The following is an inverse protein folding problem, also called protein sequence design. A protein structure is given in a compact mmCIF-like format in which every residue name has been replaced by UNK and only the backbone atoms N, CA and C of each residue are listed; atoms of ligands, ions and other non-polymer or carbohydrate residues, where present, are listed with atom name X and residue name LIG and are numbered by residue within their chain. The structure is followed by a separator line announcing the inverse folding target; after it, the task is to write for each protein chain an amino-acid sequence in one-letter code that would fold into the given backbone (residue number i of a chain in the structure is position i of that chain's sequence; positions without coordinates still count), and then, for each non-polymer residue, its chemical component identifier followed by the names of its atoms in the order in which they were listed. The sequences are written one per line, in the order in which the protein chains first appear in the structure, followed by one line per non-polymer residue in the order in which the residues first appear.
data_IF_771002274642
#
_entry.id   IF_771002274642
#
_cell.length_a   1.000
_cell.length_b   1.000
_cell.length_c   1.000
_cell.angle_alpha   90.00
_cell.angle_beta   90.00
_cell.angle_gamma   90.00
#
_symmetry.space_group_name_H-M   'P 1'
#
loop_
_entity.id
_entity.type
_entity.pdbx_description
1 polymer ?
#
# COMPACT_ATOMS: atom_id res chain seq x y z
N UNK A 1 -27.03 3.52 27.09
CA UNK A 1 -27.72 4.28 26.10
C UNK A 1 -27.55 5.69 26.40
N UNK A 2 -27.79 6.34 27.93
CA UNK A 2 -27.89 7.90 27.84
C UNK A 2 -26.42 8.70 27.67
N UNK A 3 -25.56 7.76 28.25
CA UNK A 3 -23.88 8.68 27.62
C UNK A 3 -23.81 8.79 26.44
N UNK A 4 -24.49 8.13 25.65
CA UNK A 4 -24.49 8.23 23.96
C UNK A 4 -25.02 8.77 23.23
N UNK A 5 -26.45 9.04 24.06
CA UNK A 5 -27.56 10.01 23.60
C UNK A 5 -26.52 12.00 23.90
N UNK A 6 -25.65 12.05 24.73
CA UNK A 6 -25.02 13.21 25.17
C UNK A 6 -23.38 13.24 24.94
N UNK A 7 -22.73 12.11 24.39
CA UNK A 7 -21.72 12.52 23.52
C UNK A 7 -21.25 12.34 22.11
N UNK A 8 -20.89 13.29 21.27
CA UNK A 8 -20.88 13.12 19.76
C UNK A 8 -19.86 12.78 19.48
N UNK A 9 -19.80 10.72 19.46
CA UNK A 9 -18.44 10.11 18.97
C UNK A 9 -18.59 10.23 17.50
N UNK A 10 -19.76 10.23 16.96
CA UNK A 10 -20.23 9.83 15.43
C UNK A 10 -19.49 10.79 14.53
N UNK A 11 -18.65 11.97 14.65
CA UNK A 11 -17.66 12.50 13.64
C UNK A 11 -16.47 11.78 13.47
N UNK A 12 -16.20 11.32 14.44
CA UNK A 12 -14.82 10.56 15.08
C UNK A 12 -14.76 9.36 14.40
N UNK A 13 -16.09 8.72 14.58
CA UNK A 13 -16.47 7.19 13.75
C UNK A 13 -16.51 7.47 12.80
N UNK A 14 -16.77 8.31 11.75
CA UNK A 14 -16.93 8.69 10.27
C UNK A 14 -15.67 8.67 10.23
N UNK A 15 -14.57 10.05 10.77
CA UNK A 15 -13.33 10.16 10.07
C UNK A 15 -12.32 8.64 10.62
N UNK A 16 -12.67 7.97 11.60
CA UNK A 16 -11.86 6.53 11.46
C UNK A 16 -12.56 5.89 10.48
N UNK A 17 -13.55 5.11 10.65
CA UNK A 17 -14.48 4.50 9.53
C UNK A 17 -13.82 4.95 7.93
N UNK A 18 -13.47 5.91 7.88
CA UNK A 18 -12.97 6.38 6.24
C UNK A 18 -11.70 5.74 6.13
N UNK A 19 -10.95 5.81 7.29
CA UNK A 19 -9.11 5.09 6.92
C UNK A 19 -9.19 3.95 7.18
N UNK A 20 -10.07 3.46 8.25
CA UNK A 20 -10.18 2.05 8.79
C UNK A 20 -10.53 1.25 7.56
N UNK A 21 -11.79 1.52 6.71
CA UNK A 21 -12.12 0.98 5.57
C UNK A 21 -11.32 1.03 4.61
N UNK A 22 -10.59 1.77 4.55
CA UNK A 22 -9.83 2.05 3.16
C UNK A 22 -8.28 0.91 3.22
N UNK A 23 -7.99 0.81 4.76
CA UNK A 23 -6.78 -0.05 5.56
C UNK A 23 -7.37 -1.44 5.56
N UNK A 24 -8.40 -1.49 5.85
CA UNK A 24 -9.17 -3.32 5.62
C UNK A 24 -8.79 -3.95 4.63
N UNK A 25 -9.48 -3.03 3.31
CA UNK A 25 -9.28 -3.31 2.09
C UNK A 25 -8.45 -3.82 1.13
N UNK A 26 -7.21 -3.10 1.63
CA UNK A 26 -5.81 -2.91 1.06
C UNK A 26 -4.73 -3.33 2.35
N UNK A 27 -4.93 -4.01 3.15
CA UNK A 27 -4.23 -4.65 4.58
C UNK A 27 -3.11 -5.86 3.85
N UNK A 28 -3.74 -6.15 2.40
CA UNK A 28 -2.63 -7.37 2.29
C UNK A 28 -1.81 -6.68 1.55
N UNK A 29 -1.86 -5.49 0.98
CA UNK A 29 -0.82 -4.36 -0.27
C UNK A 29 -0.24 -3.13 1.07
N UNK A 30 -0.46 -2.98 2.39
CA UNK A 30 -0.02 -1.77 2.73
C UNK A 30 0.48 -2.11 4.17
N UNK A 31 2.01 -1.12 4.77
CA UNK A 31 2.14 -1.75 6.24
C UNK A 31 1.21 -0.80 7.27
N UNK A 32 0.84 -1.68 8.17
CA UNK A 32 -0.35 -1.13 8.92
C UNK A 32 -0.20 0.34 9.43
N UNK A 33 1.17 0.41 9.94
CA UNK A 33 1.91 2.05 10.40
C UNK A 33 1.36 2.94 9.34
N UNK A 34 1.19 3.05 7.77
CA UNK A 34 0.96 3.90 7.16
C UNK A 34 -0.21 4.41 7.33
N UNK A 35 -1.21 3.08 7.91
CA UNK A 35 -2.78 3.62 7.80
C UNK A 35 -2.68 4.15 9.25
N UNK A 36 -2.41 4.16 10.22
CA UNK A 36 -2.16 4.34 11.62
C UNK A 36 -1.57 6.35 11.64
N UNK A 37 -1.01 6.47 10.65
CA UNK A 37 -0.75 8.23 10.06
C UNK A 37 -2.26 8.43 9.72
N UNK A 38 -2.23 7.84 8.61
CA UNK A 38 -3.49 8.52 8.12
C UNK A 38 -4.78 8.86 9.09
N UNK A 39 -5.07 7.76 9.83
CA UNK A 39 -5.84 8.20 11.04
C UNK A 39 -5.82 8.92 12.08
N UNK A 40 -4.56 8.86 12.79
CA UNK A 40 -4.34 10.66 13.18
C UNK A 40 -4.57 12.10 12.12
N UNK A 41 -4.48 12.06 11.09
CA UNK A 41 -4.53 12.84 10.70
C UNK A 41 -5.73 13.42 10.57
N UNK A 42 -6.85 12.37 9.95
CA UNK A 42 -8.22 12.35 9.62
C UNK A 42 -8.96 12.66 10.84
N UNK A 43 -8.43 11.85 12.33
CA UNK A 43 -9.38 12.42 13.59
C UNK A 43 -8.68 13.79 13.44
N UNK A 44 -7.49 14.40 13.48
CA UNK A 44 -7.14 15.57 13.95
C UNK A 44 -8.18 16.52 12.53
N UNK A 45 -8.40 16.64 11.42
CA UNK A 45 -9.22 17.20 10.77
C UNK A 45 -11.06 17.27 11.30
N UNK A 46 -10.89 15.99 11.23
CA UNK A 46 -12.52 15.55 11.75
C UNK A 46 -12.88 16.98 12.90
N UNK A 47 -11.55 16.84 14.25
CA UNK A 47 -11.42 17.69 15.47
C UNK A 47 -11.52 19.53 14.74
N UNK A 48 -10.48 19.82 13.93
CA UNK A 48 -10.78 20.82 13.55
C UNK A 48 -11.87 21.03 12.90
N UNK A 49 -12.83 20.28 11.88
CA UNK A 49 -13.90 20.80 11.48
C UNK A 49 -15.02 20.79 11.95
N UNK A 50 -15.39 20.07 13.35
CA UNK A 50 -15.80 20.20 14.47
C UNK A 50 -16.28 21.37 15.30
N UNK A 51 -15.11 21.73 15.33
CA UNK A 51 -14.77 22.94 16.31
C UNK A 51 -15.05 24.21 15.29
N UNK A 52 -14.28 24.24 14.09
CA UNK A 52 -15.18 25.32 13.18
C UNK A 52 -16.53 25.65 13.36
N UNK A 53 -17.13 24.22 13.36
CA UNK A 53 -18.77 24.49 12.96
C UNK A 53 -19.37 24.46 14.23
N UNK A 54 -18.91 24.24 15.60
CA UNK A 54 -19.17 24.30 17.21
C UNK A 54 -19.60 25.82 16.97
N UNK A 55 -19.25 27.37 17.34
CA UNK A 55 -19.42 28.19 17.46
C UNK A 55 -20.94 28.69 16.37
N UNK A 56 -20.87 28.25 15.03
CA UNK A 56 -21.78 28.42 13.87
C UNK A 56 -23.26 27.45 14.63
N UNK A 57 -23.01 26.54 15.15
CA UNK A 57 -24.14 25.88 15.47
C UNK A 57 -24.89 25.80 16.57
N UNK A 58 -24.31 26.96 17.14
CA UNK A 58 -24.38 27.12 18.67
C UNK A 58 -25.03 25.98 19.67
N UNK A 59 -24.82 24.91 18.98
CA UNK A 59 -24.98 23.50 20.24
C UNK A 59 -23.41 22.66 19.48
N UNK A 60 -23.36 21.60 20.51
CA UNK A 60 -22.42 20.83 20.57
C UNK A 60 -22.83 19.95 19.68
N UNK A 61 -23.64 19.05 20.07
CA UNK A 61 -24.67 18.25 19.18
C UNK A 61 -24.74 18.64 17.96
N UNK A 62 -25.51 19.57 17.66
CA UNK A 62 -25.28 20.26 16.25
C UNK A 62 -24.62 20.01 15.43
N UNK A 63 -23.52 20.81 16.01
CA UNK A 63 -21.99 20.64 14.93
C UNK A 63 -21.24 18.99 14.80
N UNK A 64 -21.74 18.61 15.39
CA UNK A 64 -21.43 17.15 15.37
C UNK A 64 -21.83 16.47 14.59
N UNK A 65 -23.43 16.61 14.21
CA UNK A 65 -24.36 16.14 13.30
C UNK A 65 -23.93 16.50 11.89
N UNK A 66 -23.86 18.18 12.03
CA UNK A 66 -23.59 18.86 10.77
C UNK A 66 -21.93 17.80 10.26
N UNK A 67 -21.17 18.26 10.97
CA UNK A 67 -19.28 17.21 11.44
C UNK A 67 -19.50 16.24 10.20
N UNK A 68 -20.49 15.12 10.93
CA UNK A 68 -20.58 13.84 10.42
C UNK A 68 -21.58 13.86 8.76
N UNK A 69 -22.68 15.00 8.64
CA UNK A 69 -23.32 14.20 7.43
C UNK A 69 -21.68 15.62 6.46
N UNK A 70 -20.90 16.14 6.54
CA UNK A 70 -19.59 16.82 5.94
C UNK A 70 -18.55 15.80 5.82
N UNK A 71 -18.28 15.21 6.99
CA UNK A 71 -17.63 14.16 6.28
C UNK A 71 -17.45 12.87 5.76
N UNK A 72 -19.07 11.88 6.07
CA UNK A 72 -19.15 11.39 4.66
C UNK A 72 -19.24 11.81 3.42
N UNK A 73 -19.72 13.17 2.90
CA UNK A 73 -19.87 13.68 1.51
C UNK A 73 -18.21 13.74 0.64
N UNK A 74 -17.63 14.30 2.26
CA UNK A 74 -15.93 14.36 1.82
C UNK A 74 -15.59 13.16 1.43
N UNK A 75 -15.59 11.84 2.29
CA UNK A 75 -14.83 10.99 2.12
C UNK A 75 -15.58 9.57 0.92
N UNK A 76 -17.00 9.80 0.56
CA UNK A 76 -17.52 9.37 -0.29
C UNK A 76 -16.99 9.84 -1.40
N UNK A 77 -16.33 11.25 -1.69
CA UNK A 77 -16.75 11.72 -2.77
C UNK A 77 -15.24 10.97 -4.14
N UNK A 78 -14.26 10.89 -3.74
CA UNK A 78 -13.51 10.25 -4.95
C UNK A 78 -14.65 8.63 -5.56
N UNK A 79 -14.72 8.01 -4.05
CA UNK A 79 -15.29 6.15 -4.55
C UNK A 79 -16.45 6.72 -5.36
N UNK A 80 -17.29 7.06 -5.26
CA UNK A 80 -18.31 7.51 -6.04
C UNK A 80 -17.77 8.41 -7.66
N UNK A 81 -17.22 9.31 -7.33
CA UNK A 81 -16.59 9.41 -8.70
C UNK A 81 -15.95 8.18 -9.54
N UNK A 82 -15.25 7.81 -8.84
CA UNK A 82 -14.34 6.31 -9.54
C UNK A 82 -15.42 5.51 -9.94
N UNK A 83 -16.81 5.00 -9.07
CA UNK A 83 -17.60 4.11 -9.74
C UNK A 83 -18.37 4.74 -11.09
N UNK A 84 -18.50 5.62 -11.16
CA UNK A 84 -18.92 6.51 -11.97
C UNK A 84 -18.38 6.80 -13.39
N UNK A 85 -17.24 7.30 -13.16
CA UNK A 85 -16.25 6.90 -14.50
C UNK A 85 -16.10 6.30 -15.13
N UNK A 86 -16.53 4.39 -14.56
CA UNK A 86 -16.05 4.09 -15.28
C UNK A 86 -17.53 2.70 -15.58
N UNK A 87 -18.69 3.36 -14.89
CA UNK A 87 -19.84 2.95 -15.08
C UNK A 87 -20.72 4.01 -15.72
N UNK A 88 -21.18 3.78 -16.76
CA UNK A 88 -22.41 4.89 -17.73
C UNK A 88 -23.96 4.58 -16.64
N UNK A 89 -24.44 5.74 -16.11
CA UNK A 89 -25.72 5.88 -16.16
C UNK A 89 -26.73 6.13 -17.02
N UNK A 90 -27.44 4.88 -17.17
CA UNK A 90 -28.64 5.45 -18.57
C UNK A 90 -28.47 5.86 -20.04
N UNK A 91 -26.73 5.38 -20.09
CA UNK A 91 -25.46 5.82 -21.47
C UNK A 91 -25.25 7.13 -21.33
N UNK A 92 -25.46 7.60 -20.10
CA UNK A 92 -24.63 8.82 -19.39
C UNK A 92 -23.65 8.45 -18.54
N UNK A 93 -22.22 9.06 -19.03
CA UNK A 93 -21.33 9.39 -18.48
C UNK A 93 -21.26 10.26 -17.03
N UNK A 94 -21.47 9.58 -15.98
CA UNK A 94 -21.58 11.11 -14.93
C UNK A 94 -20.36 11.14 -14.12
N UNK A 95 -19.33 10.33 -14.34
CA UNK A 95 -17.83 10.64 -13.51
C UNK A 95 -17.52 11.80 -14.27
N UNK A 96 -17.79 13.02 -13.83
CA UNK A 96 -17.11 13.88 -14.32
C UNK A 96 -17.16 15.08 -13.35
N UNK A 97 -16.05 15.73 -12.80
CA UNK A 97 -16.07 16.71 -11.72
C UNK A 97 -17.20 17.89 -11.99
N UNK A 98 -17.27 18.38 -13.37
CA UNK A 98 -18.04 19.51 -13.94
C UNK A 98 -19.51 19.35 -12.82
N UNK A 99 -19.66 17.80 -12.93
CA UNK A 99 -21.19 17.59 -13.01
C UNK A 99 -21.72 17.22 -11.02
N UNK A 100 -20.47 15.94 -11.26
CA UNK A 100 -20.33 15.43 -9.72
C UNK A 100 -19.93 16.75 -8.32
N UNK A 101 -18.96 17.50 -8.81
CA UNK A 101 -18.77 18.56 -7.53
C UNK A 101 -20.08 19.38 -7.55
N UNK A 102 -20.77 20.13 -8.72
CA UNK A 102 -21.92 20.92 -7.57
C UNK A 102 -23.17 20.25 -7.44
N UNK A 103 -23.15 19.18 -7.50
CA UNK A 103 -24.10 18.18 -6.97
C UNK A 103 -23.68 17.77 -5.68
N UNK A 104 -22.35 17.42 -5.14
CA UNK A 104 -22.16 17.47 -4.01
C UNK A 104 -21.79 18.74 -2.69
N UNK A 105 -21.71 19.71 -3.37
CA UNK A 105 -22.00 20.97 -3.25
C UNK A 105 -23.41 21.38 -2.97
N UNK A 106 -24.39 20.74 -3.58
CA UNK A 106 -25.84 21.15 -3.38
C UNK A 106 -25.96 20.49 -2.16
N UNK A 107 -25.82 18.94 -2.25
CA UNK A 107 -25.71 17.61 -0.83
C UNK A 107 -25.19 18.17 0.41
N UNK A 108 -24.11 18.56 0.56
CA UNK A 108 -23.49 19.74 1.60
C UNK A 108 -23.87 20.76 1.82
N UNK A 109 -24.78 21.86 0.84
CA UNK A 109 -25.52 22.93 1.82
C UNK A 109 -26.94 21.77 2.26
N UNK A 110 -27.61 21.10 1.39
CA UNK A 110 -28.71 20.26 2.11
C UNK A 110 -28.54 19.85 3.47
N UNK A 111 -27.23 19.01 3.20
CA UNK A 111 -26.93 18.40 5.22
C UNK A 111 -26.87 19.52 5.87
N UNK A 112 -26.24 20.38 5.25
CA UNK A 112 -26.46 21.45 6.97
C UNK A 112 -27.23 22.10 6.77
N UNK A 113 -28.11 22.45 6.34
CA UNK A 113 -29.63 22.48 6.25
C UNK A 113 -30.31 22.31 7.08
N UNK A 114 -30.24 20.61 7.06
CA UNK A 114 -30.97 19.81 7.27
C UNK A 114 -30.94 19.32 8.82
N UNK A 115 -29.56 19.09 8.95
CA UNK A 115 -28.88 19.50 10.45
C UNK A 115 -28.47 20.45 11.02
N UNK A 116 -29.08 21.83 10.78
CA UNK A 116 -29.04 23.05 11.49
C UNK A 116 -30.65 23.40 12.12
N UNK A 117 -31.34 23.09 11.12
CA UNK A 117 -32.66 23.57 10.72
C UNK A 117 -34.06 22.71 10.91
N UNK A 118 -33.89 21.75 10.11
CA UNK A 118 -34.97 20.60 10.56
C UNK A 118 -34.69 19.31 11.69
N UNK A 119 -33.78 18.98 12.18
CA UNK A 119 -33.24 18.22 13.46
C UNK A 119 -33.69 18.82 14.45
N UNK A 120 -34.81 18.50 14.81
CA UNK A 120 -35.59 18.79 16.24
C UNK A 120 -34.67 18.33 17.43
N UNK A 121 -34.63 16.53 17.47
CA UNK A 121 -34.45 15.78 18.69
C UNK A 121 -32.43 15.66 18.45
N UNK A 122 -31.70 16.34 18.98
CA UNK A 122 -30.30 16.30 18.50
C UNK A 122 -29.88 14.97 19.32
N UNK A 123 -30.27 14.47 20.60
CA UNK A 123 -29.64 13.48 21.36
C UNK A 123 -30.08 12.38 20.62
N UNK A 124 -31.44 12.01 19.98
CA UNK A 124 -31.75 10.82 19.38
C UNK A 124 -31.13 11.12 18.02
N UNK A 125 -30.74 11.96 17.28
CA UNK A 125 -29.91 12.11 16.37
C UNK A 125 -28.37 11.89 16.35
N UNK A 126 -28.09 12.22 17.30
CA UNK A 126 -26.71 11.75 18.28
C UNK A 126 -26.69 10.13 18.27
N UNK A 127 -27.62 9.05 19.38
CA UNK A 127 -27.65 8.40 19.52
C UNK A 127 -27.74 7.63 18.18
N UNK A 128 -28.67 7.99 16.73
CA UNK A 128 -28.61 6.75 15.39
C UNK A 128 -27.42 6.90 14.96
N UNK A 129 -26.70 8.20 14.81
CA UNK A 129 -25.04 8.34 13.96
C UNK A 129 -24.31 7.13 15.04
N UNK A 130 -24.24 7.87 16.35
CA UNK A 130 -23.27 6.78 17.16
C UNK A 130 -23.43 5.36 16.70
N UNK A 131 -24.73 5.11 16.84
CA UNK A 131 -24.90 3.66 16.71
C UNK A 131 -24.55 2.99 14.80
N UNK A 132 -25.07 3.57 14.59
CA UNK A 132 -24.66 3.56 12.67
C UNK A 132 -23.31 3.54 12.75
N UNK A 133 -22.40 4.14 12.72
CA UNK A 133 -20.57 4.28 13.00
C UNK A 133 -20.28 3.27 13.39
N UNK A 134 -20.58 3.28 15.05
CA UNK A 134 -20.01 1.91 15.23
C UNK A 134 -20.33 0.72 14.78
N UNK A 135 -21.31 0.61 14.24
CA UNK A 135 -22.02 -0.73 13.85
C UNK A 135 -21.06 -0.73 12.50
N UNK A 136 -20.81 0.16 11.56
CA UNK A 136 -19.54 0.34 10.38
C UNK A 136 -18.41 0.11 10.76
N UNK A 137 -18.43 0.20 12.19
CA UNK A 137 -16.75 0.20 12.09
C UNK A 137 -16.06 -1.77 12.51
N UNK A 138 -17.05 -2.19 12.38
CA UNK A 138 -17.24 -3.85 13.10
C UNK A 138 -16.48 -4.37 12.13
N UNK A 139 -16.71 -4.41 11.01
CA UNK A 139 -16.37 -4.77 9.83
C UNK A 139 -15.35 -4.44 9.01
N UNK A 140 -14.30 -3.55 8.99
CA UNK A 140 -12.96 -2.81 9.03
C UNK A 140 -12.51 -3.43 10.17
N UNK A 141 -12.64 -3.00 11.48
CA UNK A 141 -11.98 -3.81 12.69
C UNK A 141 -12.14 -5.15 12.66
N UNK A 142 -12.84 -6.22 12.12
CA UNK A 142 -13.03 -7.68 12.65
C UNK A 142 -11.52 -8.00 11.03
N UNK A 143 -11.69 -7.25 10.30
CA UNK A 143 -10.89 -7.37 8.78
C UNK A 143 -9.29 -7.24 9.44
N UNK A 144 -9.25 -6.10 9.81
CA UNK A 144 -7.80 -6.00 10.29
C UNK A 144 -7.39 -6.70 11.49
N UNK A 145 -8.27 -7.12 12.70
CA UNK A 145 -7.54 -7.96 13.48
C UNK A 145 -7.39 -9.63 13.38
N UNK A 146 -8.16 -10.03 12.44
CA UNK A 146 -8.53 -11.26 11.68
C UNK A 146 -6.99 -11.51 10.90
N UNK A 147 -6.96 -10.45 10.04
CA UNK A 147 -5.76 -10.42 9.45
C UNK A 147 -4.36 -10.74 10.10
N UNK A 148 -4.07 -9.47 10.86
CA UNK A 148 -3.44 -9.39 12.07
C UNK A 148 -2.82 -10.76 12.85
N UNK A 149 -4.18 -11.37 13.35
CA UNK A 149 -4.17 -12.64 14.11
C UNK A 149 -3.30 -13.80 13.17
N UNK A 150 -4.37 -13.70 12.03
CA UNK A 150 -3.51 -14.76 10.38
C UNK A 150 -1.82 -14.59 10.31
N UNK A 151 -1.64 -12.79 10.10
CA UNK A 151 -0.85 -12.63 9.58
C UNK A 151 0.96 -13.03 10.27
N UNK A 152 0.34 -12.73 12.32
CA UNK A 152 1.49 -13.40 13.21
C UNK A 152 1.20 -14.43 13.41
N UNK A 153 0.14 -15.47 12.92
CA UNK A 153 0.54 -16.82 13.50
C UNK A 153 0.78 -17.48 11.60
N UNK A 154 0.68 -16.69 11.10
CA UNK A 154 1.54 -17.27 9.86
C UNK A 154 2.68 -18.32 9.75
N UNK A 155 3.20 -19.20 10.36
CA UNK A 155 3.99 -19.98 9.61
C UNK A 155 4.07 -20.86 8.25
N UNK A 156 5.51 -20.78 7.82
CA UNK A 156 5.87 -21.36 6.46
C UNK A 156 5.57 -22.86 6.87
N UNK A 157 5.25 -23.79 6.14
CA UNK A 157 5.62 -25.15 6.31
C UNK A 157 7.30 -25.23 6.53
N UNK A 158 7.78 -26.18 7.08
CA UNK A 158 9.07 -26.67 7.51
C UNK A 158 9.58 -27.36 6.02
N UNK A 159 10.43 -26.64 5.09
CA UNK A 159 10.98 -26.76 3.59
C UNK A 159 11.73 -28.37 4.31
N UNK A 160 11.23 -28.96 3.19
CA UNK A 160 12.25 -30.18 3.37
C UNK A 160 13.43 -30.35 3.03
N UNK A 161 14.15 -29.14 2.71
CA UNK A 161 15.24 -29.29 2.41
C UNK A 161 16.17 -28.40 3.97
N UNK A 162 14.90 -28.29 4.87
CA UNK A 162 15.40 -27.27 6.31
C UNK A 162 16.53 -28.25 6.28
N UNK A 163 16.69 -29.57 6.61
CA UNK A 163 17.76 -30.22 7.37
C UNK A 163 19.11 -30.25 6.26
N UNK A 164 18.80 -29.88 4.99
CA UNK A 164 20.31 -29.87 4.28
C UNK A 164 21.17 -28.61 4.57
N UNK A 165 20.05 -27.66 4.85
CA UNK A 165 20.69 -26.63 5.34
C UNK A 165 21.86 -26.90 6.61
N UNK A 166 21.55 -28.07 7.20
CA UNK A 166 22.68 -28.13 8.92
C UNK A 166 23.40 -28.94 8.08
N UNK A 167 24.05 -29.10 6.76
CA UNK A 167 24.93 -29.88 6.18
C UNK A 167 25.84 -28.66 5.57
N UNK A 168 25.43 -27.56 5.72
CA UNK A 168 26.23 -27.12 5.11
C UNK A 168 27.07 -26.01 5.21
N UNK A 169 28.58 -26.22 4.76
CA UNK A 169 29.52 -25.47 4.96
C UNK A 169 30.63 -25.06 4.12
N UNK A 170 31.21 -23.97 4.32
CA UNK A 170 32.11 -23.41 3.10
C UNK A 170 33.38 -23.80 3.04
N UNK A 171 33.86 -24.68 1.56
CA UNK A 171 35.14 -24.74 1.27
C UNK A 171 36.32 -23.87 1.61
N UNK A 172 37.37 -25.23 2.79
CA UNK A 172 38.04 -24.39 3.93
C UNK A 172 39.44 -23.56 3.41
N UNK A 173 39.52 -24.22 1.88
CA UNK A 173 40.72 -23.26 1.15
C UNK A 173 40.21 -22.04 0.27
N UNK A 174 39.20 -21.76 0.05
CA UNK A 174 39.09 -20.68 -0.94
C UNK A 174 38.13 -19.86 -0.29
N UNK A 175 38.11 -18.55 -0.06
CA UNK A 175 37.54 -17.39 -0.17
C UNK A 175 35.79 -17.49 -0.62
N UNK A 176 35.15 -17.78 0.30
CA UNK A 176 33.55 -17.57 -0.44
C UNK A 176 33.37 -16.26 -1.15
N UNK A 177 32.84 -16.75 -2.64
CA UNK A 177 32.42 -15.11 -3.38
C UNK A 177 31.60 -14.68 -2.69
N UNK A 178 31.27 -13.36 -3.18
CA UNK A 178 30.32 -12.85 -2.66
C UNK A 178 28.84 -12.85 -3.95
N UNK A 179 27.64 -12.86 -3.53
CA UNK A 179 26.90 -13.10 -4.48
C UNK A 179 25.59 -12.27 -4.46
N UNK A 180 25.54 -11.97 -5.99
CA UNK A 180 24.49 -11.04 -6.17
C UNK A 180 23.18 -11.29 -7.12
N UNK A 181 22.08 -11.16 -5.88
CA UNK A 181 20.66 -11.55 -6.84
C UNK A 181 20.16 -10.60 -7.06
N UNK A 182 19.96 -10.05 -8.19
CA UNK A 182 19.19 -8.92 -8.92
C UNK A 182 18.19 -9.18 -9.41
N UNK A 183 16.76 -9.13 -8.97
CA UNK A 183 15.36 -9.14 -10.15
C UNK A 183 14.81 -7.59 -10.26
N UNK A 184 14.57 -7.64 -11.81
CA UNK A 184 13.94 -6.81 -12.36
C UNK A 184 12.65 -7.00 -12.30
N UNK A 185 11.53 -5.98 -11.47
CA UNK A 185 10.17 -6.27 -11.52
C UNK A 185 9.45 -5.94 -12.98
N UNK A 186 8.40 -6.41 -13.79
CA UNK A 186 8.36 -6.22 -14.99
C UNK A 186 8.86 -6.09 -16.09
N UNK A 187 10.58 -6.76 -15.98
CA UNK A 187 11.00 -6.81 -16.97
C UNK A 187 11.08 -8.39 -17.43
N UNK A 188 10.27 -8.32 -19.11
CA UNK A 188 10.23 -9.14 -19.68
C UNK A 188 11.22 -9.98 -20.69
N UNK A 189 10.82 -10.84 -21.84
CA UNK A 189 11.89 -11.54 -22.64
C UNK A 189 11.96 -10.70 -23.66
N UNK A 190 13.75 -10.90 -24.47
CA UNK A 190 13.98 -10.09 -25.42
C UNK A 190 12.78 -9.90 -26.61
N UNK A 191 12.15 -11.41 -27.02
CA UNK A 191 11.12 -11.51 -28.00
C UNK A 191 10.16 -10.68 -27.80
N UNK A 192 9.83 -10.48 -26.76
CA UNK A 192 8.37 -10.25 -26.12
C UNK A 192 8.15 -8.45 -26.08
N UNK A 193 9.97 -8.41 -25.79
CA UNK A 193 10.01 -6.57 -25.85
C UNK A 193 9.82 -6.30 -27.62
N UNK A 194 10.72 -7.05 -28.57
CA UNK A 194 10.94 -7.15 -29.99
C UNK A 194 9.60 -7.09 -30.87
N UNK A 195 8.86 -7.66 -30.44
CA UNK A 195 7.02 -8.32 -30.85
C UNK A 195 5.97 -7.28 -30.63
N UNK A 196 6.23 -7.26 -29.14
CA UNK A 196 4.74 -6.11 -28.65
C UNK A 196 5.26 -4.51 -28.70
N UNK A 197 6.14 -4.33 -28.27
CA UNK A 197 7.03 -3.25 -27.84
C UNK A 197 7.65 -2.76 -29.03
N UNK A 198 8.27 -3.13 -29.90
CA UNK A 198 9.20 -2.88 -30.91
C UNK A 198 10.44 -1.77 -30.36
N UNK A 199 10.91 -2.86 -28.96
CA UNK A 199 12.17 -2.30 -28.72
C UNK A 199 13.02 -3.62 -28.99
N UNK A 200 14.03 -3.33 -29.34
CA UNK A 200 15.15 -3.61 -29.39
C UNK A 200 16.52 -3.95 -28.75
N UNK A 201 16.33 -4.78 -27.51
CA UNK A 201 17.37 -5.02 -26.65
C UNK A 201 18.86 -5.94 -26.72
N UNK A 202 18.53 -6.11 -28.35
CA UNK A 202 19.76 -7.47 -28.53
C UNK A 202 21.51 -7.16 -27.91
N UNK A 203 21.65 -5.60 -28.23
CA UNK A 203 22.95 -5.38 -28.06
C UNK A 203 22.73 -5.50 -26.10
N UNK A 204 22.25 -5.04 -25.56
CA UNK A 204 22.23 -5.59 -23.90
C UNK A 204 22.84 -7.22 -23.69
N UNK A 205 21.63 -7.88 -24.04
CA UNK A 205 22.00 -8.98 -23.98
C UNK A 205 23.41 -9.99 -24.78
N UNK A 206 23.51 -9.40 -25.56
CA UNK A 206 24.36 -10.09 -26.20
C UNK A 206 26.12 -9.02 -25.27
N UNK A 207 25.49 -8.02 -24.84
CA UNK A 207 26.93 -7.49 -23.81
C UNK A 207 27.08 -8.43 -22.03
N UNK A 208 25.77 -9.02 -21.83
CA UNK A 208 25.34 -9.76 -20.58
C UNK A 208 26.21 -11.02 -20.97
N UNK A 209 26.03 -11.50 -22.24
CA UNK A 209 26.81 -13.00 -23.08
C UNK A 209 28.32 -12.58 -22.95
N UNK A 210 28.90 -11.62 -23.35
CA UNK A 210 30.08 -11.09 -23.65
C UNK A 210 30.68 -10.92 -22.15
N UNK A 211 29.85 -10.43 -21.28
CA UNK A 211 30.32 -10.08 -19.64
C UNK A 211 30.57 -11.84 -18.95
N UNK A 212 29.97 -12.88 -19.87
CA UNK A 212 30.20 -14.37 -19.45
C UNK A 212 28.65 -14.91 -19.11
N UNK A 213 27.96 -13.73 -18.47
CA UNK A 213 26.48 -14.81 -18.22
C UNK A 213 25.64 -15.31 -18.84
N UNK A 214 25.55 -16.81 -18.37
CA UNK A 214 24.15 -17.28 -19.12
C UNK A 214 23.08 -17.01 -19.21
N UNK A 215 22.51 -16.68 -20.43
CA UNK A 215 21.25 -16.20 -20.65
C UNK A 215 20.37 -17.04 -20.92
N UNK A 216 19.82 -17.72 -20.53
CA UNK A 216 18.58 -18.77 -20.13
C UNK A 216 17.04 -18.35 -21.31
N UNK A 217 17.28 -18.10 -22.47
CA UNK A 217 16.10 -17.48 -23.30
C UNK A 217 14.49 -17.97 -23.34
N UNK A 218 14.66 -19.48 -22.61
CA UNK A 218 13.24 -20.46 -22.25
C UNK A 218 13.06 -20.56 -20.84
N UNK A 219 13.72 -19.70 -19.62
CA UNK A 219 13.39 -19.67 -18.63
C UNK A 219 11.94 -18.82 -18.36
N UNK A 220 11.12 -19.67 -17.25
CA UNK A 220 10.23 -19.09 -17.02
C UNK A 220 10.29 -18.92 -15.51
N UNK A 221 9.47 -18.23 -15.06
CA UNK A 221 9.14 -17.76 -13.91
C UNK A 221 7.98 -18.40 -13.16
N UNK A 222 8.17 -19.61 -11.81
CA UNK A 222 7.47 -20.53 -11.18
C UNK A 222 5.85 -20.04 -11.52
N UNK A 223 5.39 -18.48 -11.44
CA UNK A 223 4.40 -17.70 -11.22
C UNK A 223 4.44 -16.61 -11.75
N UNK A 224 3.19 -15.94 -12.14
CA UNK A 224 2.95 -14.53 -12.86
C UNK A 224 2.67 -14.10 -11.55
N UNK A 225 3.16 -13.57 -10.82
CA UNK A 225 3.06 -12.11 -9.81
C UNK A 225 4.17 -12.60 -8.95
N UNK A 226 4.83 -11.15 -8.16
CA UNK A 226 6.04 -11.49 -7.46
C UNK A 226 5.63 -12.26 -6.56
N UNK A 227 4.93 -11.81 -5.70
CA UNK A 227 4.86 -12.66 -4.16
C UNK A 227 4.97 -14.41 -4.38
N UNK A 228 4.27 -14.73 -5.53
CA UNK A 228 4.53 -15.74 -5.47
C UNK A 228 5.73 -16.59 -6.50
N UNK A 229 6.04 -16.17 -7.44
CA UNK A 229 7.39 -16.04 -8.02
C UNK A 229 8.59 -16.16 -7.00
N UNK A 230 8.89 -15.32 -5.80
CA UNK A 230 10.09 -14.81 -5.03
C UNK A 230 9.86 -15.84 -4.02
N UNK A 231 8.56 -16.06 -3.51
CA UNK A 231 8.24 -17.03 -2.73
C UNK A 231 9.26 -18.48 -2.82
N UNK A 232 8.75 -18.73 -4.32
CA UNK A 232 8.69 -20.11 -5.13
C UNK A 232 10.75 -20.05 -5.11
N UNK A 233 10.78 -19.20 -5.62
CA UNK A 233 12.32 -18.99 -6.46
C UNK A 233 13.25 -18.59 -5.17
N UNK A 234 13.11 -18.28 -4.17
CA UNK A 234 13.75 -18.37 -2.98
C UNK A 234 13.87 -19.00 -1.50
N UNK A 235 12.79 -20.49 -2.20
CA UNK A 235 12.62 -21.44 -0.77
C UNK A 235 13.02 -22.78 -2.11
N UNK A 236 13.07 -22.38 -3.75
CA UNK A 236 13.50 -23.68 -4.10
C UNK A 236 12.48 -25.14 -4.17
N UNK A 237 11.52 -24.48 -4.34
CA UNK A 237 10.03 -25.20 -4.48
C UNK A 237 8.87 -24.87 -4.44
N UNK A 238 7.95 -25.51 -5.27
CA UNK A 238 6.37 -24.79 -5.35
C UNK A 238 5.54 -24.93 -4.13
N UNK A 239 5.05 -23.69 -4.48
CA UNK A 239 4.14 -23.01 -3.49
C UNK A 239 3.19 -24.27 -3.20
N UNK A 240 2.60 -24.96 -3.77
CA UNK A 240 1.80 -26.52 -3.01
C UNK A 240 2.51 -26.95 -2.10
N UNK A 241 3.93 -27.20 -2.14
CA UNK A 241 4.91 -27.83 -1.00
C UNK A 241 4.95 -27.13 0.00
N UNK A 242 4.87 -25.65 -0.12
CA UNK A 242 5.67 -24.75 0.56
C UNK A 242 4.40 -24.13 2.06
N UNK A 243 3.33 -23.89 1.32
CA UNK A 243 2.16 -23.46 1.78
C UNK A 243 1.08 -24.45 1.69
N UNK A 244 1.22 -25.51 0.56
CA UNK A 244 -0.31 -26.13 0.22
C UNK A 244 -1.13 -25.39 -0.64
N UNK A 245 -2.15 -26.28 -0.54
CA UNK A 245 -2.74 -25.67 -1.92
C UNK A 245 -3.59 -24.40 -1.45
N UNK A 246 -3.30 -23.60 -2.89
CA UNK A 246 -3.75 -21.81 -2.66
C UNK A 246 -5.34 -21.91 -3.21
N UNK A 247 -6.06 -20.79 -2.49
CA UNK A 247 -7.12 -21.25 -2.83
C UNK A 247 -7.34 -20.16 -4.16
N UNK A 248 -7.72 -20.13 -5.52
CA UNK A 248 -7.72 -18.79 -6.04
C UNK A 248 -8.41 -17.45 -5.99
N UNK A 249 -9.67 -17.76 -4.86
CA UNK A 249 -10.68 -17.01 -4.60
C UNK A 249 -9.92 -15.93 -3.34
N UNK A 250 -9.09 -16.78 -2.89
CA UNK A 250 -8.53 -15.78 -1.44
C UNK A 250 -7.49 -14.83 -2.19
N UNK A 251 -7.32 -13.98 -1.86
CA UNK A 251 -6.11 -12.62 -1.90
C UNK A 251 -5.67 -12.88 -0.49
N UNK A 252 -5.70 -13.57 0.07
CA UNK A 252 -4.81 -14.25 1.58
C UNK A 252 -3.39 -14.36 1.05
N UNK A 253 -2.45 -13.35 1.25
CA UNK A 253 -0.72 -13.88 0.68
C UNK A 253 -0.10 -13.61 2.59
N UNK A 254 -1.10 -14.03 3.41
CA UNK A 254 -0.14 -13.88 5.16
C UNK A 254 0.56 -14.56 4.73
N UNK A 255 1.07 -16.48 4.41
CA UNK A 255 1.76 -17.42 4.54
C UNK A 255 2.84 -17.00 3.21
N UNK A 256 2.61 -16.22 2.73
CA UNK A 256 3.64 -16.05 1.32
C UNK A 256 4.68 -14.61 1.92
N UNK A 257 4.43 -14.44 3.21
CA UNK A 257 5.49 -13.14 3.48
C UNK A 257 6.78 -13.65 4.34
N UNK A 258 6.01 -14.66 5.08
CA UNK A 258 7.40 -15.36 6.23
C UNK A 258 8.32 -16.18 4.81
N UNK A 259 7.83 -16.36 3.12
CA UNK A 259 8.70 -17.04 2.58
C UNK A 259 9.80 -16.07 1.62
N UNK A 260 9.49 -14.83 1.50
CA UNK A 260 9.79 -13.90 0.84
C UNK A 260 10.95 -13.43 2.09
N UNK A 261 10.73 -12.95 2.71
CA UNK A 261 11.56 -12.12 4.54
C UNK A 261 12.37 -13.12 4.81
N UNK A 262 12.22 -14.45 5.11
CA UNK A 262 13.13 -15.63 6.55
C UNK A 262 13.15 -16.52 5.19
N UNK A 263 13.60 -16.47 4.03
CA UNK A 263 13.57 -17.38 3.07
C UNK A 263 14.48 -18.72 3.05
N UNK A 264 14.07 -20.10 2.83
CA UNK A 264 15.02 -20.77 2.71
C UNK A 264 16.89 -21.03 2.50
N UNK A 265 16.76 -19.86 1.33
CA UNK A 265 18.38 -19.19 0.58
C UNK A 265 18.51 -18.24 1.37
N UNK A 266 18.22 -17.16 2.05
CA UNK A 266 18.48 -16.35 3.19
C UNK A 266 19.44 -17.30 4.25
N UNK A 267 18.30 -17.98 4.89
CA UNK A 267 18.73 -18.58 6.16
C UNK A 267 20.08 -19.32 5.47
N UNK A 268 20.68 -19.88 4.68
CA UNK A 268 21.03 -20.43 4.16
C UNK A 268 22.29 -19.92 4.33
N UNK A 269 23.01 -19.02 3.62
CA UNK A 269 23.79 -17.76 3.13
C UNK A 269 23.58 -17.22 4.91
N UNK A 270 23.05 -16.86 5.85
CA UNK A 270 23.35 -16.34 7.02
C UNK A 270 24.17 -17.80 8.01
N UNK A 271 23.94 -19.01 8.03
CA UNK A 271 23.99 -19.79 8.24
C UNK A 271 25.35 -20.33 8.00
N UNK A 272 26.15 -19.65 6.13
CA UNK A 272 27.13 -20.09 6.34
C UNK A 272 28.35 -18.45 6.00
N UNK A 273 27.82 -17.97 7.30
CA UNK A 273 28.41 -16.52 7.69
C UNK A 273 28.08 -15.15 6.45
N UNK A 274 27.52 -15.67 5.99
CA UNK A 274 27.68 -14.09 4.98
C UNK A 274 26.45 -12.96 5.43
N UNK A 275 26.79 -12.05 5.30
CA UNK A 275 26.05 -10.97 5.62
C UNK A 275 25.08 -10.67 4.26
N UNK A 276 24.29 -10.35 4.69
CA UNK A 276 22.79 -10.01 3.56
C UNK A 276 23.21 -8.18 3.50
N UNK A 277 22.83 -7.60 2.29
CA UNK A 277 22.45 -6.16 1.97
C UNK A 277 21.55 -6.34 1.47
N UNK A 278 20.12 -5.76 1.30
CA UNK A 278 19.47 -5.48 0.53
C UNK A 278 18.38 -3.86 0.45
N UNK A 279 18.00 -3.53 -0.64
CA UNK A 279 17.86 -2.22 -0.82
C UNK A 279 15.90 -2.41 -1.26
N UNK A 280 15.65 -0.81 -0.87
CA UNK A 280 14.39 -0.87 -0.37
C UNK A 280 13.93 -0.85 -2.13
N UNK A 281 12.38 -1.74 -2.05
CA UNK A 281 12.27 -2.22 -3.16
C UNK A 281 10.62 -1.31 -3.42
N UNK A 282 10.17 -0.49 -2.81
CA UNK A 282 8.92 -0.20 -2.75
C UNK A 282 7.90 -0.88 -2.27
N UNK A 283 7.97 -1.83 -2.43
CA UNK A 283 7.00 -2.97 -2.54
C UNK A 283 6.85 -3.65 -0.91
N UNK A 284 5.94 -3.48 0.02
CA UNK A 284 6.22 -3.80 1.79
C UNK A 284 6.34 -5.33 1.26
N UNK A 285 5.41 -6.48 0.23
CA UNK A 285 5.94 -7.88 0.85
C UNK A 285 7.16 -8.95 0.36
N UNK A 286 7.74 -7.46 -0.35
CA UNK A 286 9.59 -7.80 -0.97
C UNK A 286 10.47 -7.48 -0.13
N UNK A 287 10.51 -6.30 0.87
CA UNK A 287 11.20 -6.09 2.09
C UNK A 287 11.88 -6.69 2.45
N UNK A 288 13.13 -6.65 2.42
CA UNK A 288 14.01 -7.61 3.53
C UNK A 288 14.54 -6.14 4.68
N UNK A 289 14.22 -5.72 5.18
CA UNK A 289 14.57 -4.59 6.24
C UNK A 289 14.64 -5.47 7.73
N UNK A 290 14.85 -6.55 7.58
CA UNK A 290 15.38 -6.71 8.94
C UNK A 290 17.01 -7.46 8.53
N UNK A 291 17.98 -7.33 7.46
CA UNK A 291 18.80 -7.79 7.21
C UNK A 291 19.79 -6.69 7.80
N UNK A 292 21.47 -7.10 7.48
CA UNK A 292 22.70 -6.46 8.28
C UNK A 292 22.77 -5.58 7.48
N UNK A 293 22.47 -4.86 6.58
CA UNK A 293 22.30 -4.01 5.88
C UNK A 293 21.31 -3.34 4.62
N UNK A 294 20.68 -2.64 5.42
CA UNK A 294 19.33 -2.45 4.52
C UNK A 294 19.68 -0.69 3.83
N UNK A 295 19.05 -0.62 2.46
CA UNK A 295 19.84 0.47 2.21
C UNK A 295 18.12 1.03 1.23
N UNK A 296 18.18 2.40 2.02
CA UNK A 296 16.88 2.78 1.13
C UNK A 296 17.17 4.65 0.88
N UNK A 297 16.93 4.68 -0.19
CA UNK A 297 16.89 7.08 -0.30
C UNK A 297 15.26 7.12 0.50
N UNK A 298 16.62 8.13 1.49
CA UNK A 298 15.93 8.78 2.47
C UNK A 298 14.16 9.23 2.41
N UNK A 299 13.09 8.72 2.71
CA UNK A 299 12.26 8.87 2.48
C UNK A 299 11.88 9.61 3.53
N UNK A 300 12.04 11.15 3.87
CA UNK A 300 11.62 12.33 4.72
C UNK A 300 10.60 11.74 5.56
N UNK A 301 11.38 11.53 7.33
CA UNK A 301 10.72 10.64 7.90
C UNK A 301 9.62 11.29 8.22
N UNK A 302 9.36 13.36 7.87
CA UNK A 302 8.99 14.11 8.28
C UNK A 302 8.46 14.87 7.25
N UNK A 303 8.38 14.30 5.79
CA UNK A 303 8.12 15.50 4.86
C UNK A 303 7.20 14.36 3.89
N UNK A 304 6.35 14.04 3.36
CA UNK A 304 5.66 14.02 2.85
C UNK A 304 4.75 12.94 2.04
N UNK A 305 3.43 12.88 1.42
CA UNK A 305 2.64 11.91 1.48
C UNK A 305 3.07 10.84 1.12
N UNK A 306 2.67 9.39 1.47
CA UNK A 306 2.94 8.02 1.84
C UNK A 306 1.30 7.48 0.39
N UNK A 307 2.06 6.07 -0.03
CA UNK A 307 0.55 5.95 -0.46
C UNK A 307 -0.37 5.36 -0.38
N UNK A 308 -0.58 5.24 1.21
CA UNK A 308 -2.09 4.83 1.17
C UNK A 308 -2.77 6.31 1.53
N UNK A 309 -2.01 7.24 2.11
CA UNK A 309 -2.58 8.73 2.03
C UNK A 309 -2.68 9.14 0.51
N UNK A 310 -2.01 8.86 -0.35
CA UNK A 310 -2.08 9.31 -1.56
C UNK A 310 -3.72 8.91 -1.97
N UNK A 311 -3.89 7.70 -1.83
CA UNK A 311 -5.29 6.59 -1.81
C UNK A 311 -6.29 7.45 -1.20
N UNK A 312 -6.20 7.69 -0.10
CA UNK A 312 -7.07 8.09 0.83
C UNK A 312 -7.69 9.76 0.45
N UNK A 313 -6.53 10.88 -0.09
CA UNK A 313 -7.07 11.92 -0.95
C UNK A 313 -7.62 11.63 -2.55
N UNK A 314 -7.38 10.29 -3.06
CA UNK A 314 -8.37 10.06 -4.47
C UNK A 314 -9.19 9.60 -3.96
N UNK A 315 -9.13 8.99 -2.83
CA UNK A 315 -10.59 8.38 -3.02
C UNK A 315 -11.55 9.13 -1.82
N UNK A 316 -11.36 10.85 -1.46
CA UNK A 316 -12.01 11.61 -0.85
C UNK A 316 -12.61 12.75 -1.94
N UNK A 317 -13.07 13.81 -1.64
CA UNK A 317 -13.28 14.98 -2.27
C UNK A 317 -11.42 15.59 -2.45
N UNK A 318 -10.51 15.33 -1.60
CA UNK A 318 -9.15 15.42 -1.94
C UNK A 318 -9.26 15.22 -3.63
N UNK A 319 -9.58 14.60 -4.27
CA UNK A 319 -9.68 13.94 -5.83
C UNK A 319 -9.67 15.64 -6.48
N UNK A 320 -10.45 16.32 -6.17
CA UNK A 320 -10.93 17.33 -6.63
C UNK A 320 -9.88 18.47 -6.61
N UNK A 321 -8.61 18.48 -5.67
CA UNK A 321 -7.71 19.45 -5.64
C UNK A 321 -6.44 18.65 -6.64
N UNK A 322 -6.26 17.26 -6.94
CA UNK A 322 -5.43 16.48 -7.04
C UNK A 322 -5.97 16.60 -8.64
N UNK A 323 -6.56 16.71 -9.06
CA UNK A 323 -7.21 16.52 -10.66
C UNK A 323 -7.40 18.28 -11.12
N UNK A 324 -7.66 19.27 -10.04
CA UNK A 324 -7.68 20.59 -10.64
C UNK A 324 -6.30 21.06 -10.45
N UNK A 325 -4.94 20.70 -10.30
CA UNK A 325 -3.94 20.52 -9.63
C UNK A 325 -3.41 20.54 -11.07
N UNK A 326 -3.71 19.55 -11.68
CA UNK A 326 -3.13 19.14 -13.42
C UNK A 326 -3.81 20.11 -14.44
N UNK A 327 -4.37 20.74 -14.21
CA UNK A 327 -5.06 21.82 -14.81
C UNK A 327 -4.47 23.38 -14.10
N UNK A 328 -4.35 23.65 -13.02
CA UNK A 328 -3.33 25.01 -12.75
C UNK A 328 -1.71 25.39 -13.32
N UNK A 329 -1.60 26.45 -13.11
CA UNK A 329 -0.58 26.33 -14.08
C UNK A 329 0.76 26.33 -12.96
N UNK A 330 1.89 25.33 -13.69
CA UNK A 330 3.15 25.02 -13.27
C UNK A 330 3.33 25.78 -11.53
N UNK A 331 3.20 26.50 -11.61
CA UNK A 331 3.22 27.41 -9.61
C UNK A 331 2.57 26.47 -8.66
N UNK A 332 1.62 25.69 -8.83
CA UNK A 332 1.26 24.68 -7.90
C UNK A 332 0.85 22.99 -8.35
N UNK A 333 1.23 22.81 -9.45
CA UNK A 333 1.37 21.75 -10.26
C UNK A 333 3.04 20.46 -9.18
N UNK A 334 2.10 20.08 -8.15
CA UNK A 334 2.31 19.12 -8.05
C UNK A 334 2.01 17.52 -8.63
N UNK A 335 2.43 17.55 -10.13
CA UNK A 335 2.07 16.58 -10.92
C UNK A 335 2.41 14.97 -10.38
N UNK A 336 1.40 14.57 -9.30
CA UNK A 336 1.99 13.26 -8.80
C UNK A 336 1.99 12.30 -9.15
N UNK A 337 1.85 11.90 -10.53
CA UNK A 337 2.35 11.09 -11.05
C UNK A 337 3.69 11.10 -11.95
N UNK A 338 3.97 12.01 -12.18
CA UNK A 338 5.38 12.76 -12.36
C UNK A 338 6.12 12.67 -11.63
N UNK A 339 5.98 12.88 -10.14
CA UNK A 339 6.49 12.47 -9.26
C UNK A 339 6.46 11.52 -8.52
N UNK A 340 5.73 10.62 -8.93
CA UNK A 340 5.86 9.13 -8.37
C UNK A 340 7.04 8.65 -9.93
N UNK A 341 6.67 8.63 -11.26
CA UNK A 341 7.87 8.12 -11.67
C UNK A 341 9.20 8.11 -11.50
N UNK A 342 9.57 10.28 -11.46
CA UNK A 342 10.42 11.04 -10.98
C UNK A 342 11.19 10.05 -9.65
N UNK A 343 10.53 9.89 -8.70
CA UNK A 343 10.95 8.88 -7.58
C UNK A 343 11.62 7.45 -7.63
N UNK A 344 10.67 6.83 -8.38
CA UNK A 344 11.10 5.29 -8.65
C UNK A 344 11.95 5.68 -9.82
N UNK A 345 12.36 5.98 -10.24
CA UNK A 345 13.91 6.85 -11.20
C UNK A 345 15.08 6.72 -10.65
N UNK A 346 14.26 7.91 -9.64
CA UNK A 346 15.51 7.92 -8.41
C UNK A 346 16.03 7.07 -7.87
N UNK A 347 15.28 6.25 -6.67
CA UNK A 347 15.71 5.03 -6.21
C UNK A 347 16.38 3.80 -6.94
N UNK A 348 16.24 3.47 -8.58
CA UNK A 348 16.61 3.05 -8.90
C UNK A 348 17.70 3.19 -9.58
N UNK A 349 18.10 4.57 -9.72
CA UNK A 349 19.77 5.20 -9.60
C UNK A 349 20.55 4.89 -8.53
N UNK A 350 19.89 4.97 -7.40
CA UNK A 350 20.38 5.09 -6.07
C UNK A 350 20.65 3.54 -5.80
N UNK A 351 20.25 2.78 -5.69
CA UNK A 351 20.33 1.39 -5.52
C UNK A 351 21.75 1.13 -7.03
N UNK A 352 21.70 1.27 -7.78
CA UNK A 352 22.63 1.22 -9.05
C UNK A 352 23.74 1.81 -8.50
N UNK A 353 23.69 3.07 -7.77
CA UNK A 353 24.92 3.96 -7.56
C UNK A 353 25.36 3.66 -6.10
N UNK A 354 24.88 2.69 -5.49
CA UNK A 354 25.07 2.07 -3.81
C UNK A 354 26.00 0.99 -4.27
N UNK A 355 24.93 0.17 -5.49
CA UNK A 355 25.84 -1.02 -5.83
C UNK A 355 27.09 -1.54 -5.74
N UNK A 356 27.20 -0.22 -6.70
CA UNK A 356 28.78 0.24 -7.11
C UNK A 356 30.22 0.09 -5.99
N UNK A 357 29.70 0.54 -5.26
CA UNK A 357 30.35 1.00 -3.95
C UNK A 357 30.19 -0.36 -2.65
N UNK A 358 29.49 -1.24 -2.69
CA UNK A 358 29.43 -2.17 -1.70
C UNK A 358 30.29 -3.21 -2.14
N UNK A 359 30.57 -3.58 -2.54
CA UNK A 359 32.41 -4.38 -3.01
C UNK A 359 33.41 -3.87 -1.70
N UNK A 360 33.66 -2.15 -1.50
CA UNK A 360 34.94 -1.61 -1.30
C UNK A 360 33.80 -1.25 0.27
N UNK A 361 32.76 -1.03 0.42
CA UNK A 361 32.78 -0.64 1.58
C UNK A 361 32.28 -1.80 2.59
N UNK A 362 31.50 -3.00 2.33
CA UNK A 362 31.07 -3.94 3.22
C UNK A 362 32.06 -5.47 3.25
N UNK A 363 33.16 -5.46 3.97
CA UNK A 363 33.90 -6.89 3.77
C UNK A 363 32.87 -8.22 3.68
N UNK A 364 32.98 -9.13 2.60
CA UNK A 364 32.44 -10.30 2.62
C UNK A 364 33.17 -11.32 3.41
N UNK A 365 32.06 -12.43 3.37
CA UNK A 365 30.99 -12.77 2.47
C UNK A 365 29.82 -12.02 2.49
N UNK A 366 29.22 -11.72 1.40
CA UNK A 366 27.89 -11.43 1.54
C UNK A 366 26.89 -11.06 0.24
#
# INVERSE_FOLDING_TARGET
MDTLKRLPLHPFLVGAYAVLALLSNNITQIKFTDGLRALVVSLLLTLGLWLVLRPISGSRLRAAIVSTLLLVLIFSYGHVYGYLEKHALAGIYLGRHRLLAPLWVILAVLAIWWGQKMLRDLQQGTLAFNVIFLFALVFPVVQIVSYGIRFATSTSVASPFAADIESLHLPENQPPPDIYFIILDGYTREDYLHNVFDLDNRSFIEELTNMGFYVAQCSQSNYAQTELSLSSTLNMDYLESLVGRLDSQSDDRSRLYPLVKHSLTRQALERLGYKVVAFDSDFYRTQWDDVDVYLSLRADAIGGVNGFEVLLIKTSAGLLLTDAAEVLPKLFSADVERQKQQRHREKILYTLDELATIPESIPGPK
#
